data_IF_045007127877
#
_entry.id   IF_045007127877
#
_cell.length_a   1.000
_cell.length_b   1.000
_cell.length_c   1.000
_cell.angle_alpha   90.00
_cell.angle_beta   90.00
_cell.angle_gamma   90.00
#
_symmetry.space_group_name_H-M   'P 1'
#
loop_
_entity.id
_entity.type
_entity.pdbx_description
1 polymer ?
#
# COMPACT_ATOMS: atom_id res chain seq x y z
N UNK A 1 -14.01 -1.79 -3.01
CA UNK A 1 -12.70 -2.22 -4.25
C UNK A 1 -12.25 -0.47 -4.45
N UNK A 2 -10.41 -0.91 -4.92
CA UNK A 2 -9.87 0.47 -5.41
C UNK A 2 -8.68 0.23 -5.89
N UNK A 3 -8.45 0.80 -6.59
CA UNK A 3 -7.55 1.12 -7.77
C UNK A 3 -6.11 2.81 -7.41
N UNK A 4 -5.20 2.58 -7.93
CA UNK A 4 -4.33 3.80 -7.31
C UNK A 4 -3.32 3.83 -9.11
N UNK A 5 -3.00 5.27 -9.64
CA UNK A 5 -2.36 4.88 -10.96
C UNK A 5 -1.13 5.94 -10.74
N UNK A 6 0.13 5.86 -10.69
CA UNK A 6 0.87 6.79 -10.59
C UNK A 6 2.47 7.01 -11.44
N UNK A 7 2.17 7.87 -11.85
CA UNK A 7 4.19 7.86 -12.79
C UNK A 7 5.15 7.88 -11.82
N UNK A 8 6.17 6.87 -11.97
CA UNK A 8 7.33 6.49 -11.11
C UNK A 8 8.24 8.25 -10.72
N UNK A 9 8.46 8.50 -11.64
CA UNK A 9 9.10 9.52 -11.53
C UNK A 9 8.49 10.89 -10.77
N UNK A 10 7.45 11.30 -10.93
CA UNK A 10 6.68 12.69 -10.37
C UNK A 10 6.87 11.92 -9.03
N UNK A 11 6.67 10.76 -8.07
CA UNK A 11 7.35 10.44 -6.88
C UNK A 11 8.32 10.56 -6.66
N UNK A 12 9.61 10.58 -7.36
CA UNK A 12 10.83 10.53 -7.29
C UNK A 12 11.59 11.58 -7.41
N UNK A 13 10.66 12.93 -8.01
CA UNK A 13 10.97 14.53 -7.86
C UNK A 13 10.68 14.60 -6.61
N UNK A 14 9.17 14.35 -6.07
CA UNK A 14 8.87 15.04 -4.96
C UNK A 14 9.52 14.66 -3.48
N UNK A 15 9.79 13.29 -3.65
CA UNK A 15 10.99 12.54 -2.97
C UNK A 15 12.17 13.65 -2.48
N UNK A 16 12.78 13.78 -3.82
CA UNK A 16 13.90 14.25 -3.32
C UNK A 16 13.76 16.05 -3.47
N UNK A 17 12.61 16.03 -3.70
CA UNK A 17 12.45 18.12 -3.24
C UNK A 17 12.20 17.83 -1.56
N UNK A 18 12.05 16.91 -0.92
CA UNK A 18 11.11 17.43 0.61
C UNK A 18 11.65 15.83 0.84
N UNK A 19 12.82 16.14 1.94
CA UNK A 19 13.86 14.99 2.52
C UNK A 19 12.70 14.07 3.30
N UNK A 20 11.80 14.86 3.67
CA UNK A 20 10.99 14.02 5.12
C UNK A 20 10.15 13.57 4.65
N UNK A 21 9.57 13.43 2.78
CA UNK A 21 8.02 12.98 2.66
C UNK A 21 8.46 11.56 2.56
N UNK A 22 9.19 11.05 2.86
CA UNK A 22 9.25 9.41 2.37
C UNK A 22 9.07 9.06 4.02
N UNK A 23 9.37 9.93 5.06
CA UNK A 23 9.21 9.36 6.50
C UNK A 23 7.93 9.11 6.82
N UNK A 24 7.28 10.34 6.34
CA UNK A 24 5.44 10.59 6.28
C UNK A 24 4.68 9.60 5.56
N UNK A 25 5.21 8.88 4.39
CA UNK A 25 4.59 8.16 3.64
C UNK A 25 4.51 6.76 3.91
N UNK A 26 6.00 6.63 3.92
CA UNK A 26 6.02 5.19 4.38
C UNK A 26 6.63 4.41 5.28
N UNK A 27 6.84 3.22 5.70
CA UNK A 27 7.15 3.02 7.17
C UNK A 27 8.86 2.59 6.95
N UNK A 28 9.68 2.34 8.49
CA UNK A 28 10.36 2.10 7.87
C UNK A 28 10.86 0.64 7.23
N UNK A 29 10.24 -0.49 7.27
CA UNK A 29 10.21 -0.97 6.82
C UNK A 29 10.23 -1.42 5.00
N UNK A 30 8.85 -0.66 4.42
CA UNK A 30 8.70 -0.08 3.56
C UNK A 30 10.15 0.37 2.69
N UNK A 31 10.75 1.67 3.47
CA UNK A 31 11.59 2.31 3.03
C UNK A 31 13.02 1.71 2.66
N UNK A 32 13.31 0.09 4.25
CA UNK A 32 14.46 -0.45 3.98
C UNK A 32 14.20 -1.57 2.83
N UNK A 33 13.00 -1.81 2.34
CA UNK A 33 12.65 -2.74 1.26
C UNK A 33 13.19 -1.93 0.13
N UNK A 34 12.89 -0.92 -0.24
CA UNK A 34 13.13 -0.13 -1.54
C UNK A 34 14.16 0.31 -1.69
N UNK A 35 15.07 0.41 -0.67
CA UNK A 35 16.14 1.17 -0.52
C UNK A 35 17.42 0.18 -1.33
N UNK A 36 17.08 -1.23 -1.19
CA UNK A 36 18.13 -2.21 -1.42
C UNK A 36 17.72 -2.73 -2.53
N UNK A 37 16.44 -2.21 -3.32
CA UNK A 37 16.45 -2.43 -4.79
C UNK A 37 16.99 -1.32 -5.88
N UNK A 38 17.65 -1.61 -6.85
CA UNK A 38 18.35 -1.21 -7.69
C UNK A 38 17.52 0.29 -8.26
N UNK A 39 16.17 0.77 -7.96
CA UNK A 39 15.75 1.68 -8.53
C UNK A 39 14.74 1.94 -7.48
N UNK A 40 15.06 2.33 -6.28
CA UNK A 40 13.76 2.58 -4.65
C UNK A 40 12.73 2.72 -5.24
N UNK A 41 12.75 4.10 -5.60
CA UNK A 41 11.74 5.06 -6.19
C UNK A 41 9.97 3.86 -7.01
N UNK A 42 10.83 3.18 -7.67
CA UNK A 42 9.77 2.30 -8.95
C UNK A 42 9.03 1.73 -7.66
N UNK A 43 9.75 1.02 -6.95
CA UNK A 43 9.51 0.00 -5.39
C UNK A 43 8.48 0.87 -4.31
N UNK A 44 9.01 2.22 -4.24
CA UNK A 44 7.98 3.34 -3.23
C UNK A 44 6.74 3.65 -3.98
N UNK A 45 6.73 3.88 -5.32
CA UNK A 45 5.52 4.47 -5.84
C UNK A 45 4.76 3.29 -6.08
N UNK A 46 5.17 1.80 -6.18
CA UNK A 46 4.12 1.18 -6.11
C UNK A 46 3.24 1.04 -5.29
N UNK A 47 3.76 1.05 -3.68
CA UNK A 47 3.87 0.84 -2.49
C UNK A 47 2.34 2.21 -1.89
N UNK A 48 3.16 3.30 -2.77
CA UNK A 48 2.03 4.34 -2.61
C UNK A 48 0.70 4.30 -3.26
N UNK A 49 0.68 4.05 -4.26
CA UNK A 49 -0.54 3.27 -4.88
C UNK A 49 -1.33 2.19 -4.09
N UNK A 50 -0.82 1.23 -3.41
CA UNK A 50 -1.66 0.55 -2.77
C UNK A 50 -1.98 0.88 -1.40
N UNK A 51 -1.27 2.02 -0.74
CA UNK A 51 -2.03 2.59 -0.11
C UNK A 51 -3.19 3.45 -0.59
N UNK A 52 -3.01 3.97 -1.10
CA UNK A 52 -4.58 4.98 -2.00
C UNK A 52 -5.62 4.25 -2.38
N UNK A 53 -4.74 2.84 -2.86
CA UNK A 53 -6.13 1.81 -4.00
C UNK A 53 -6.81 1.18 -2.85
N UNK A 54 -5.94 0.92 -1.22
CA UNK A 54 -6.42 0.74 0.14
C UNK A 54 -7.71 1.31 0.34
N UNK A 55 -6.86 2.61 0.74
CA UNK A 55 -8.02 3.99 1.35
C UNK A 55 -9.28 3.97 0.64
N UNK A 56 -8.98 4.30 -0.75
CA UNK A 56 -10.23 3.98 -1.86
C UNK A 56 -11.14 3.15 -0.99
N UNK A 57 -11.06 1.70 -0.93
CA UNK A 57 -12.09 0.58 -0.39
C UNK A 57 -12.35 0.72 0.30
N UNK A 58 -11.62 1.28 1.55
CA UNK A 58 -12.36 1.38 2.75
C UNK A 58 -12.77 2.36 2.60
N UNK A 59 -13.18 3.48 2.19
CA UNK A 59 -13.72 4.90 2.08
C UNK A 59 -13.07 6.00 3.17
N UNK A 60 -11.89 5.42 3.61
CA UNK A 60 -11.22 6.53 4.62
C UNK A 60 -11.09 8.10 4.16
N UNK A 61 -10.81 8.74 5.06
CA UNK A 61 -11.55 10.12 4.88
C UNK A 61 -10.24 10.94 5.13
N UNK A 62 -10.47 10.49 6.41
CA UNK A 62 -9.05 11.08 7.50
C UNK A 62 -7.92 10.19 7.49
N UNK A 63 -7.02 9.94 7.19
CA UNK A 63 -5.74 9.04 7.64
C UNK A 63 -4.07 9.06 7.37
N UNK A 64 -3.21 8.47 8.16
CA UNK A 64 -2.02 8.55 7.50
C UNK A 64 -1.40 7.39 6.87
N UNK A 65 -0.83 7.88 5.95
CA UNK A 65 -0.19 6.76 4.92
C UNK A 65 0.45 5.66 5.37
N UNK A 66 0.94 5.94 6.82
CA UNK A 66 1.52 4.91 7.28
C UNK A 66 0.72 3.55 8.25
N UNK A 67 0.14 3.99 8.02
CA UNK A 67 -1.82 3.45 8.25
C UNK A 67 -1.60 1.93 7.51
N UNK A 68 -1.95 2.03 6.33
CA UNK A 68 -1.62 0.98 5.29
C UNK A 68 0.13 0.63 5.14
N UNK A 69 0.53 -0.57 5.36
CA UNK A 69 2.07 -0.81 5.15
C UNK A 69 1.85 -1.81 4.15
N UNK A 70 2.44 -2.07 3.24
CA UNK A 70 2.73 -2.95 2.27
C UNK A 70 4.13 -3.60 3.03
N UNK A 71 3.49 -5.34 3.69
CA UNK A 71 4.44 -5.87 3.96
C UNK A 71 4.95 -6.66 2.79
N UNK A 72 6.35 -7.10 2.78
CA UNK A 72 6.83 -8.15 1.27
C UNK A 72 7.48 -9.24 2.04
N UNK A 73 7.44 -10.23 1.74
CA UNK A 73 7.72 -11.21 2.07
C UNK A 73 7.98 -12.26 1.24
N UNK A 74 8.12 -13.59 1.19
CA UNK A 74 7.96 -14.92 0.08
C UNK A 74 6.43 -14.57 -0.47
N UNK A 75 6.62 -14.84 -2.05
CA UNK A 75 5.47 -14.69 -2.68
C UNK A 75 4.94 -12.91 -2.39
N UNK A 76 3.24 -12.99 -2.60
CA UNK A 76 2.89 -11.85 -3.17
C UNK A 76 2.32 -10.97 -1.64
N UNK A 77 2.77 -9.47 -2.09
CA UNK A 77 3.05 -8.91 -0.82
C UNK A 77 1.17 -8.99 -0.04
N UNK A 78 1.51 -8.48 1.07
CA UNK A 78 0.30 -8.42 2.12
C UNK A 78 0.51 -6.79 2.41
N UNK A 79 -0.64 -6.60 2.96
CA UNK A 79 -0.67 -5.55 3.43
C UNK A 79 -1.32 -5.83 5.67
N UNK A 80 -0.59 -4.79 5.96
CA UNK A 80 -1.00 -4.99 7.61
C UNK A 80 -1.39 -3.44 7.66
N UNK A 81 -2.37 -3.24 8.17
CA UNK A 81 -3.21 -1.78 8.81
C UNK A 81 -2.92 -1.49 10.47
N UNK A 82 -3.09 -0.44 10.06
CA UNK A 82 -2.59 0.44 11.61
C UNK A 82 -3.97 1.29 12.13
N UNK A 83 -3.94 2.14 13.00
CA UNK A 83 -4.71 3.32 13.16
C UNK A 83 -6.31 3.70 12.89
N UNK A 84 -6.56 4.44 11.89
CA UNK A 84 -7.99 4.31 10.91
C UNK A 84 -8.05 3.34 10.38
N UNK A 85 -7.46 2.92 9.48
CA UNK A 85 -7.28 2.19 8.58
C UNK A 85 -7.60 0.73 9.30
N UNK A 86 -6.86 0.14 10.36
CA UNK A 86 -6.81 -0.86 11.05
C UNK A 86 -8.52 -0.85 11.56
N UNK A 87 -9.60 0.50 12.04
CA UNK A 87 -10.40 0.72 13.13
C UNK A 87 -11.44 0.35 12.04
N UNK A 88 -11.46 0.86 11.02
CA UNK A 88 -12.48 1.13 9.22
C UNK A 88 -12.95 -1.13 9.23
N UNK A 89 -11.48 -1.24 8.99
CA UNK A 89 -11.43 -2.65 8.75
C UNK A 89 -12.10 -3.25 9.69
N UNK A 90 -11.86 -3.01 10.33
CA UNK A 90 -12.69 -4.11 11.74
C UNK A 90 -14.12 -3.44 11.74
N UNK A 91 -14.71 -2.31 11.56
CA UNK A 91 -15.33 -2.26 11.28
C UNK A 91 -16.79 -2.30 10.59
N UNK A 92 -15.74 -2.93 9.40
CA UNK A 92 -16.65 -3.27 8.24
C UNK A 92 -16.47 -4.84 8.22
N UNK A 93 -15.42 -5.00 9.17
CA UNK A 93 -15.55 -6.79 9.14
C UNK A 93 -14.90 -7.42 7.38
N UNK A 94 -13.80 -7.02 7.27
CA UNK A 94 -13.11 -6.75 6.05
C UNK A 94 -11.88 -7.14 6.33
N UNK A 95 -11.24 -8.05 5.19
CA UNK A 95 -9.31 -8.09 5.16
C UNK A 95 -9.38 -7.50 3.90
N UNK A 96 -8.13 -7.11 3.53
CA UNK A 96 -8.15 -6.36 2.35
C UNK A 96 -7.08 -6.94 1.94
N UNK A 97 -6.64 -7.24 0.98
CA UNK A 97 -5.67 -7.78 -0.57
C UNK A 97 -5.45 -6.72 -1.70
N UNK A 98 -3.93 -6.91 -2.17
CA UNK A 98 -3.59 -5.86 -2.85
C UNK A 98 -2.99 -6.41 -3.98
N UNK A 99 -2.41 -6.18 -4.81
CA UNK A 99 -2.19 -6.37 -6.17
C UNK A 99 -1.22 -5.26 -6.56
N UNK A 100 -0.27 -5.27 -7.06
CA UNK A 100 0.92 -4.18 -7.12
C UNK A 100 1.37 -4.83 -8.41
N UNK A 101 1.52 -3.65 -9.30
CA UNK A 101 2.45 -4.01 -10.58
C UNK A 101 3.29 -2.35 -10.91
N UNK A 102 4.15 -2.45 -11.82
CA UNK A 102 4.63 -1.32 -12.32
C UNK A 102 5.66 -1.77 -13.91
N UNK A 103 5.63 -0.64 -14.58
CA UNK A 103 6.54 -0.60 -15.50
C UNK A 103 7.99 0.50 -15.66
N UNK A 104 8.55 0.79 -16.56
CA UNK A 104 9.66 1.47 -15.74
C UNK A 104 9.25 3.31 -15.70
N UNK A 105 7.61 3.74 -16.16
CA UNK A 105 7.64 4.97 -16.10
C UNK A 105 6.16 5.03 -15.35
N UNK A 106 5.42 3.64 -15.33
CA UNK A 106 3.96 3.93 -14.15
C UNK A 106 4.08 2.31 -12.94
N UNK A 107 3.61 2.92 -12.29
CA UNK A 107 3.15 2.29 -10.92
C UNK A 107 1.54 2.29 -11.32
N UNK A 108 1.30 0.77 -10.31
CA UNK A 108 -0.27 0.59 -10.58
C UNK A 108 -0.45 -0.23 -9.08
N UNK A 109 -1.62 -0.06 -8.64
CA UNK A 109 -2.25 -1.49 -7.55
C UNK A 109 -3.37 -1.36 -7.32
N UNK A 110 -4.25 -2.73 -7.30
CA UNK A 110 -6.09 -2.54 -6.94
C UNK A 110 -5.96 -2.89 -5.40
N UNK A 111 -6.84 -3.15 -5.08
CA UNK A 111 -7.03 -3.04 -3.54
C UNK A 111 -8.51 -3.92 -3.46
N UNK A 112 -8.57 -5.00 -3.05
CA UNK A 112 -9.96 -5.51 -2.92
C UNK A 112 -9.74 -5.90 -1.19
N UNK A 113 -11.44 -5.97 -1.12
CA UNK A 113 -12.24 -6.35 0.62
C UNK A 113 -12.43 -7.35 0.34
N UNK A 114 -12.39 -8.64 1.01
CA UNK A 114 -13.49 -9.26 1.33
C UNK A 114 -13.69 -9.55 2.59
N UNK A 115 -14.45 -10.16 3.21
CA UNK A 115 -15.33 -10.54 4.78
C UNK A 115 -14.27 -11.26 5.35
N UNK A 116 -14.22 -10.81 6.40
CA UNK A 116 -13.72 -11.48 7.60
C UNK A 116 -13.36 -13.47 7.29
N UNK A 117 -14.85 -13.51 7.16
CA UNK A 117 -15.39 -15.01 7.61
C UNK A 117 -14.86 -15.56 6.06
N UNK A 118 -15.52 -15.04 4.75
CA UNK A 118 -15.09 -15.40 3.76
C UNK A 118 -13.57 -15.48 3.53
N UNK A 119 -12.79 -14.82 4.07
CA UNK A 119 -11.12 -14.96 4.18
C UNK A 119 -10.88 -16.05 4.40
N UNK A 120 -11.58 -16.47 5.52
CA UNK A 120 -10.89 -17.83 6.54
C UNK A 120 -11.24 -19.04 5.58
N UNK A 121 -10.15 -19.77 5.21
CA UNK A 121 -10.23 -20.98 4.52
C UNK A 121 -11.39 -22.10 4.93
N UNK A 122 -12.26 -22.60 4.57
CA UNK A 122 -13.45 -23.46 5.12
C UNK A 122 -12.13 -24.44 5.48
N UNK A 123 -12.60 -25.58 6.47
CA UNK A 123 -12.25 -26.65 6.60
C UNK A 123 -12.28 -27.42 5.44
N UNK A 124 -11.67 -28.36 5.13
CA UNK A 124 -11.34 -29.48 4.16
C UNK A 124 -11.40 -31.08 4.77
#
# INVERSE_FOLDING_TARGET
MGIDLLEIERLERALARRPRLAERLFTDEERAYAAARARPGQHLAARFCAKEAVAKALGLEAWSFRDVEVVSGEGAPTVRLHGEAAARAAALGVVVRVSLTHTTTDAAAVAILSRETDGAAPPR
#
